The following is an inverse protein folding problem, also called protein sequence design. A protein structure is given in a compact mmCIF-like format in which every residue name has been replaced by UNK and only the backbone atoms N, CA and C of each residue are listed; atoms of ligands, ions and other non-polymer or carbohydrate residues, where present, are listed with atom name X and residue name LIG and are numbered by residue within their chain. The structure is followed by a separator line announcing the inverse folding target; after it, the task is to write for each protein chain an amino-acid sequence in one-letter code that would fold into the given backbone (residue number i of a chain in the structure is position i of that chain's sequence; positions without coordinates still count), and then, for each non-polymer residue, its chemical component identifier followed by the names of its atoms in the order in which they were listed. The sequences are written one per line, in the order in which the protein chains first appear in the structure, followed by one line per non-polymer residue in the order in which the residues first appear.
data_IF_053358804561
#
_entry.id   IF_053358804561
#
_cell.length_a   1.000
_cell.length_b   1.000
_cell.length_c   1.000
_cell.angle_alpha   90.00
_cell.angle_beta   90.00
_cell.angle_gamma   90.00
#
_symmetry.space_group_name_H-M   'P 1'
#
loop_
_entity.id
_entity.type
_entity.pdbx_description
1 polymer ?
#
# COMPACT_ATOMS: atom_id res chain seq x y z
N UNK A 1 15.13 5.66 18.05
CA UNK A 1 14.43 6.23 18.46
C UNK A 1 13.31 6.14 17.18
N UNK A 2 13.53 7.40 16.91
CA UNK A 2 12.60 8.17 15.36
C UNK A 2 11.56 6.74 15.08
N UNK A 3 12.39 5.95 14.52
CA UNK A 3 12.08 5.03 13.78
C UNK A 3 11.15 4.30 14.19
N UNK A 4 10.60 3.71 15.65
CA UNK A 4 9.89 3.18 16.54
C UNK A 4 8.50 3.98 16.44
N UNK A 5 8.65 5.20 16.56
CA UNK A 5 7.54 6.47 16.84
C UNK A 5 6.89 6.54 15.09
N UNK A 6 7.60 6.71 14.37
CA UNK A 6 6.98 6.66 12.86
C UNK A 6 6.40 5.43 12.10
N UNK A 7 6.61 4.25 12.82
CA UNK A 7 5.96 3.53 12.64
C UNK A 7 5.33 2.34 14.08
N UNK A 8 4.71 3.48 14.61
CA UNK A 8 3.79 3.59 16.18
C UNK A 8 1.96 3.65 14.89
N UNK A 9 1.09 2.11 15.10
CA UNK A 9 0.11 2.75 14.74
C UNK A 9 -1.26 3.60 14.86
N UNK A 10 -1.04 4.10 16.25
CA UNK A 10 -1.68 5.21 16.46
C UNK A 10 -1.16 6.55 16.05
N UNK A 11 0.00 7.31 15.73
CA UNK A 11 1.06 7.93 15.50
C UNK A 11 0.77 8.23 13.90
N UNK A 12 1.03 7.24 13.47
CA UNK A 12 0.32 7.21 11.47
C UNK A 12 -1.10 7.98 11.05
N UNK A 13 -2.29 7.04 12.32
CA UNK A 13 -3.59 7.25 11.67
C UNK A 13 -3.30 8.65 12.35
N UNK A 14 -2.89 9.77 13.59
CA UNK A 14 -3.21 10.34 13.50
C UNK A 14 -2.32 11.65 12.47
N UNK A 15 -1.23 11.17 12.31
CA UNK A 15 -0.48 12.01 11.29
C UNK A 15 -0.94 12.32 10.22
N UNK A 16 -1.73 10.97 9.50
CA UNK A 16 -2.48 10.27 8.24
C UNK A 16 -3.54 11.58 8.42
N UNK A 17 -4.27 12.05 9.00
CA UNK A 17 -5.57 12.46 9.38
C UNK A 17 -5.05 14.10 9.79
N UNK A 18 -4.58 14.40 10.31
CA UNK A 18 -3.97 15.45 10.03
C UNK A 18 -3.15 15.89 8.89
N UNK A 19 -2.31 15.54 8.56
CA UNK A 19 -2.20 15.69 6.66
C UNK A 19 -3.41 16.00 5.52
N UNK A 20 -4.06 15.21 5.70
CA UNK A 20 -5.41 15.25 4.81
C UNK A 20 -6.50 16.30 4.96
N UNK A 21 -6.45 16.48 6.79
CA UNK A 21 -7.38 17.89 7.13
C UNK A 21 -6.56 18.99 7.08
N UNK A 22 -5.00 19.03 6.97
CA UNK A 22 -4.43 19.85 6.69
C UNK A 22 -4.51 20.56 5.16
N UNK A 23 -4.77 19.79 4.40
CA UNK A 23 -4.96 19.93 3.13
C UNK A 23 -6.05 20.35 2.95
N UNK A 24 -7.68 20.00 3.00
CA UNK A 24 -8.67 20.01 3.24
C UNK A 24 -8.56 21.62 3.62
N UNK A 25 -8.29 22.24 4.39
CA UNK A 25 -7.77 23.77 5.18
C UNK A 25 -7.82 24.66 4.51
N UNK A 26 -6.04 23.83 3.92
CA UNK A 26 -5.53 24.67 2.82
C UNK A 26 -6.48 25.00 1.59
N UNK A 27 -7.08 24.16 1.08
CA UNK A 27 -7.45 24.00 0.04
C UNK A 27 -8.86 25.37 -0.06
N UNK A 28 -9.53 25.38 1.71
CA UNK A 28 -10.60 26.31 1.88
C UNK A 28 -9.93 27.91 1.80
N UNK A 29 -8.50 28.15 2.07
CA UNK A 29 -7.92 28.72 2.37
C UNK A 29 -7.82 29.88 0.49
N UNK A 30 -6.87 29.19 -0.57
CA UNK A 30 -6.47 29.00 -1.40
C UNK A 30 -7.67 28.31 -2.75
N UNK A 31 -8.67 28.08 -2.43
CA UNK A 31 -9.91 27.74 -3.98
C UNK A 31 -11.16 28.45 -3.59
N UNK A 32 -11.13 29.85 -4.22
CA UNK A 32 -12.45 30.76 -3.73
C UNK A 32 -13.79 29.46 -4.11
N UNK A 33 -13.35 28.77 -5.39
CA UNK A 33 -14.71 28.03 -5.59
C UNK A 33 -15.32 27.31 -4.62
N UNK A 34 -14.01 26.76 -3.55
CA UNK A 34 -14.59 25.47 -2.22
C UNK A 34 -14.84 26.30 -0.99
N UNK A 35 -15.63 26.29 -0.17
CA UNK A 35 -15.73 26.80 1.29
C UNK A 35 -16.39 25.76 2.12
N UNK A 36 -15.56 25.68 3.22
CA UNK A 36 -15.96 24.54 4.51
C UNK A 36 -17.27 25.33 5.22
N UNK A 37 -17.12 26.43 5.60
CA UNK A 37 -18.37 26.91 5.89
C UNK A 37 -19.67 26.52 5.61
N UNK A 38 -19.50 26.95 4.26
CA UNK A 38 -21.33 26.27 3.42
C UNK A 38 -21.06 25.45 3.88
N UNK A 39 -19.79 24.66 3.41
CA UNK A 39 -20.75 22.89 3.40
C UNK A 39 -21.01 22.34 5.06
N UNK A 40 -20.45 23.12 6.01
CA UNK A 40 -21.04 22.64 7.22
C UNK A 40 -22.29 23.38 7.50
N UNK A 41 -22.48 24.37 6.99
CA UNK A 41 -23.61 25.58 7.03
C UNK A 41 -24.81 24.20 6.33
N UNK A 42 -24.70 23.81 4.89
CA UNK A 42 -25.98 22.91 4.58
C UNK A 42 -26.02 21.54 5.59
N UNK A 43 -24.82 20.74 6.09
CA UNK A 43 -24.81 20.03 6.56
C UNK A 43 -25.68 20.01 7.92
N UNK A 44 -25.34 21.45 8.80
CA UNK A 44 -26.25 21.18 9.90
C UNK A 44 -27.95 21.98 9.60
N UNK A 45 -27.53 22.52 8.64
CA UNK A 45 -29.35 22.36 8.24
C UNK A 45 -30.06 21.68 8.15
N UNK A 46 -29.57 20.81 7.51
CA UNK A 46 -30.24 19.21 7.46
C UNK A 46 -30.54 18.49 8.14
N UNK A 47 -29.38 18.36 9.22
CA UNK A 47 -30.05 17.98 10.55
C UNK A 47 -31.12 18.43 11.73
N UNK A 48 -31.03 20.06 11.72
CA UNK A 48 -31.51 20.76 12.28
C UNK A 48 -33.01 20.87 11.66
N UNK A 49 -32.48 20.92 10.14
CA UNK A 49 -34.54 21.83 9.76
C UNK A 49 -35.22 20.86 8.75
N UNK A 50 -34.31 19.57 8.39
CA UNK A 50 -34.50 18.55 7.91
C UNK A 50 -34.36 18.97 6.03
N UNK A 51 -34.49 18.27 5.30
CA UNK A 51 -34.65 18.28 3.83
C UNK A 51 -35.04 20.16 3.35
N UNK A 52 -36.35 20.45 3.78
CA UNK A 52 -36.28 21.65 2.89
C UNK A 52 -35.76 22.52 2.92
N UNK A 53 -35.14 22.84 4.42
CA UNK A 53 -34.05 23.79 5.08
C UNK A 53 -32.33 23.43 4.43
N UNK A 54 -32.33 22.41 4.09
CA UNK A 54 -30.86 21.91 3.23
C UNK A 54 -31.13 22.51 1.39
N UNK A 55 -32.15 22.10 1.19
CA UNK A 55 -32.78 22.20 0.28
C UNK A 55 -32.22 23.92 -0.53
N UNK A 56 -33.06 24.35 0.16
CA UNK A 56 -32.90 26.11 0.02
C UNK A 56 -31.26 26.54 0.16
N UNK A 57 -30.54 25.96 0.59
CA UNK A 57 -28.96 26.25 0.60
C UNK A 57 -28.14 25.97 -0.55
N UNK A 58 -28.38 24.93 -1.11
CA UNK A 58 -28.31 24.21 -2.31
C UNK A 58 -28.88 25.13 -3.43
N UNK A 59 -28.95 26.16 -3.47
CA UNK A 59 -29.75 26.85 -4.57
C UNK A 59 -28.59 27.92 -4.68
N UNK A 60 -27.52 28.13 -3.58
CA UNK A 60 -26.53 28.89 -4.09
C UNK A 60 -25.47 28.04 -5.00
N UNK A 61 -25.65 28.79 -6.07
CA UNK A 61 -24.34 27.87 -7.04
C UNK A 61 -23.12 28.33 -5.84
N UNK A 62 -22.54 29.02 -4.78
CA UNK A 62 -21.58 29.18 -4.33
C UNK A 62 -21.20 27.48 -3.34
N UNK A 63 -22.92 26.70 -3.16
CA UNK A 63 -22.66 25.70 -2.82
C UNK A 63 -22.73 24.40 -3.35
N UNK A 64 -23.50 24.55 -4.68
CA UNK A 64 -22.86 23.86 -5.74
C UNK A 64 -21.16 23.72 -5.98
N UNK A 65 -20.58 24.43 -6.33
CA UNK A 65 -19.01 24.30 -6.68
C UNK A 65 -18.70 23.78 -5.23
N UNK A 66 -18.83 24.25 -4.28
CA UNK A 66 -18.19 23.85 -2.70
C UNK A 66 -18.23 22.39 -2.62
N UNK A 67 -19.75 22.01 -3.18
CA UNK A 67 -19.59 20.35 -2.46
C UNK A 67 -18.94 19.41 -3.93
N UNK A 68 -19.32 19.84 -5.20
CA UNK A 68 -18.21 19.40 -6.39
C UNK A 68 -17.05 19.33 -6.16
N UNK A 69 -16.61 20.49 -5.43
CA UNK A 69 -14.81 20.31 -4.78
C UNK A 69 -14.38 20.02 -4.02
N UNK A 70 -15.37 19.67 -2.75
CA UNK A 70 -15.22 18.87 -1.66
C UNK A 70 -14.76 17.04 -1.75
N UNK A 71 -15.57 16.79 -3.35
CA UNK A 71 -15.20 15.71 -3.28
C UNK A 71 -13.82 15.34 -3.80
N UNK A 72 -13.04 16.30 -5.06
CA UNK A 72 -12.09 16.36 -5.32
C UNK A 72 -10.65 17.06 -4.74
N UNK A 73 -11.10 17.40 -3.68
CA UNK A 73 -10.11 18.42 -2.22
C UNK A 73 -10.05 16.86 -1.32
N UNK A 74 -11.18 16.42 -1.47
CA UNK A 74 -11.06 14.98 -0.38
C UNK A 74 -10.48 13.75 -0.67
N UNK A 75 -10.60 13.76 -2.22
CA UNK A 75 -9.41 12.51 -3.06
C UNK A 75 -8.46 12.92 -2.36
N UNK A 76 -7.99 14.00 -3.36
CA UNK A 76 -6.25 14.80 -3.19
C UNK A 76 -6.00 14.68 -1.80
N UNK A 77 -6.26 15.02 -0.69
CA UNK A 77 -5.99 14.91 0.19
C UNK A 77 -6.27 13.20 0.58
N UNK A 78 -6.42 12.85 0.49
CA UNK A 78 -6.69 11.33 0.95
C UNK A 78 -5.21 10.69 -0.04
N UNK A 79 -5.03 11.08 -1.64
CA UNK A 79 -4.23 10.64 -1.96
C UNK A 79 -2.58 11.27 -1.59
N UNK A 80 -2.29 12.19 -1.13
CA UNK A 80 -1.22 12.79 -0.90
C UNK A 80 -0.90 12.31 0.73
N UNK A 81 -2.06 12.13 1.78
CA UNK A 81 -1.90 11.20 2.85
C UNK A 81 -1.56 10.11 2.85
N UNK A 82 -1.49 9.19 1.46
CA UNK A 82 -1.26 7.86 0.89
C UNK A 82 -0.28 7.70 0.76
N UNK A 83 0.59 8.84 0.04
CA UNK A 83 1.80 9.09 -0.77
C UNK A 83 2.56 9.18 0.39
N UNK A 84 2.34 9.83 1.78
CA UNK A 84 3.63 10.34 2.30
C UNK A 84 3.64 9.30 3.14
N UNK A 85 2.61 9.15 3.50
CA UNK A 85 2.60 7.97 5.04
C UNK A 85 2.68 6.68 4.02
N UNK A 86 2.48 6.01 3.19
CA UNK A 86 2.55 5.03 3.09
C UNK A 86 3.96 4.53 2.04
N UNK A 87 3.74 5.67 0.71
CA UNK A 87 4.64 5.44 -0.44
C UNK A 87 5.89 5.27 0.02
N UNK A 88 5.98 6.76 0.20
CA UNK A 88 7.36 7.49 0.57
C UNK A 88 8.19 7.15 2.15
N UNK A 89 7.23 7.19 3.09
CA UNK A 89 7.87 6.54 4.15
C UNK A 89 8.11 4.80 4.06
N UNK A 90 7.80 4.23 3.54
CA UNK A 90 8.29 2.62 3.26
C UNK A 90 9.51 2.75 2.06
N UNK A 91 9.72 3.74 1.22
CA UNK A 91 10.58 3.71 0.00
C UNK A 91 11.85 3.96 0.87
N UNK A 92 12.06 4.97 1.62
CA UNK A 92 12.97 6.03 2.34
C UNK A 92 13.46 4.95 3.63
N UNK A 93 11.97 3.77 4.35
CA UNK A 93 12.48 2.38 4.97
C UNK A 93 13.29 1.74 4.57
N UNK A 94 12.97 0.99 3.02
CA UNK A 94 13.83 0.31 2.45
C UNK A 94 14.99 0.56 1.69
N UNK A 95 15.06 1.99 1.83
CA UNK A 95 16.56 2.51 1.22
C UNK A 95 17.47 2.26 2.23
N UNK A 96 16.62 2.66 3.44
CA UNK A 96 17.47 2.47 4.96
C UNK A 96 18.26 0.89 4.66
N UNK A 97 17.14 0.32 4.81
CA UNK A 97 17.64 -1.69 4.77
C UNK A 97 18.63 -1.78 4.14
N UNK A 98 18.84 -1.21 2.46
CA UNK A 98 19.17 -1.49 1.68
C UNK A 98 20.73 -1.02 2.05
N UNK A 99 20.39 0.14 2.68
CA UNK A 99 22.29 0.15 3.04
C UNK A 99 22.97 -0.56 4.29
N UNK A 100 21.96 -1.16 4.71
CA UNK A 100 22.53 -2.62 5.52
C UNK A 100 23.20 -3.49 5.53
N UNK A 101 22.72 -3.92 3.89
CA UNK A 101 23.41 -5.35 2.71
C UNK A 101 24.41 -5.00 2.71
N UNK A 102 25.31 -3.70 2.88
CA UNK A 102 26.76 -3.43 1.92
C UNK A 102 27.44 -4.00 0.98
N UNK A 103 26.54 -3.60 0.01
CA UNK A 103 26.46 -3.80 -1.40
C UNK A 103 27.94 -3.94 -1.91
N UNK A 104 29.00 -2.90 -1.09
CA UNK A 104 29.99 -3.35 -1.85
C UNK A 104 31.01 -4.77 -1.74
N UNK A 105 30.41 -5.30 -0.42
CA UNK A 105 31.45 -6.38 0.16
C UNK A 105 31.39 -7.75 -0.50
N UNK A 106 30.63 -7.66 -1.56
CA UNK A 106 30.06 -9.41 -2.33
C UNK A 106 29.88 -10.30 -1.73
N UNK A 107 29.83 -11.76 -1.90
CA UNK A 107 29.49 -12.82 -0.78
C UNK A 107 30.07 -13.27 -0.31
N UNK A 108 31.27 -13.23 -0.37
CA UNK A 108 32.08 -13.44 0.90
C UNK A 108 32.14 -12.32 1.92
N UNK A 109 32.64 -10.77 1.65
CA UNK A 109 32.29 -9.73 2.52
C UNK A 109 31.45 -9.71 3.22
N UNK A 110 29.89 -10.57 2.55
CA UNK A 110 28.66 -10.30 3.40
C UNK A 110 28.70 -11.16 4.37
N UNK A 111 29.04 -12.99 4.25
CA UNK A 111 29.11 -13.76 4.93
C UNK A 111 30.11 -13.32 6.36
N UNK A 112 30.87 -12.78 6.00
CA UNK A 112 32.16 -12.35 6.86
C UNK A 112 31.85 -11.46 8.21
N UNK A 113 30.97 -10.39 7.57
CA UNK A 113 29.98 -9.57 8.37
C UNK A 113 28.41 -9.51 8.58
N UNK A 114 27.57 -10.78 8.33
CA UNK A 114 26.49 -11.06 8.02
C UNK A 114 26.29 -11.37 9.62
N UNK A 115 26.49 -12.37 10.53
CA UNK A 115 25.98 -12.60 11.99
C UNK A 115 26.56 -11.02 12.91
N UNK A 116 27.14 -10.08 12.72
CA UNK A 116 27.44 -9.56 13.34
C UNK A 116 27.38 -7.78 13.38
N UNK A 117 26.75 -7.81 11.81
CA UNK A 117 26.91 -6.55 11.65
C UNK A 117 25.59 -6.42 11.19
N UNK A 118 24.77 -7.17 10.30
CA UNK A 118 24.16 -7.09 8.84
C UNK A 118 22.47 -7.33 9.23
N UNK A 119 22.91 -9.05 10.18
CA UNK A 119 21.62 -9.55 10.85
C UNK A 119 21.19 -8.60 11.59
N UNK A 120 21.83 -8.40 13.01
CA UNK A 120 21.32 -7.69 14.32
C UNK A 120 20.59 -6.54 13.80
N UNK A 121 20.91 -5.67 13.01
CA UNK A 121 20.50 -4.43 12.08
C UNK A 121 19.20 -4.85 11.26
N UNK A 122 19.10 -5.30 10.58
CA UNK A 122 17.62 -5.99 10.02
C UNK A 122 16.87 -6.53 10.89
N UNK A 123 17.14 -7.49 11.49
CA UNK A 123 16.19 -7.90 12.60
C UNK A 123 15.59 -7.25 13.44
N UNK A 124 16.14 -5.99 13.81
CA UNK A 124 15.70 -4.24 14.06
C UNK A 124 15.15 -3.58 13.65
N UNK A 125 14.75 -4.21 12.10
CA UNK A 125 13.95 -2.76 11.38
C UNK A 125 12.17 -3.53 11.11
N UNK A 126 12.16 -1.97 11.24
CA UNK A 126 9.96 -2.31 11.51
C UNK A 126 9.24 -2.69 10.65
N UNK A 127 9.70 -2.57 9.25
CA UNK A 127 8.95 -3.27 7.92
C UNK A 127 8.87 -4.65 7.64
N UNK A 128 10.86 -5.24 7.76
CA UNK A 128 11.24 -6.28 7.34
C UNK A 128 12.01 -7.14 8.06
N UNK A 129 11.88 -6.81 10.05
CA UNK A 129 12.33 -7.76 10.91
C UNK A 129 12.29 -9.19 10.92
N UNK A 130 10.79 -9.13 10.71
CA UNK A 130 10.30 -9.96 11.13
C UNK A 130 10.55 -11.39 9.84
N UNK A 131 10.39 -10.75 8.63
CA UNK A 131 10.26 -11.39 7.42
C UNK A 131 11.62 -11.79 7.33
N UNK A 132 12.70 -11.00 8.01
CA UNK A 132 14.29 -11.56 7.42
C UNK A 132 14.52 -12.33 8.27
N UNK A 133 13.66 -11.95 9.41
CA UNK A 133 14.29 -13.56 10.40
C UNK A 133 13.56 -14.72 9.75
N UNK A 134 12.44 -15.03 9.22
CA UNK A 134 11.89 -15.92 8.44
C UNK A 134 12.90 -16.40 7.70
N UNK A 135 13.29 -16.04 6.61
CA UNK A 135 14.41 -15.83 5.93
C UNK A 135 15.51 -16.32 5.94
N UNK A 136 16.32 -15.60 7.27
CA UNK A 136 17.38 -16.00 8.12
C UNK A 136 17.74 -17.57 8.12
N UNK A 137 16.43 -18.24 9.05
CA UNK A 137 16.18 -19.40 9.58
C UNK A 137 16.74 -20.33 8.02
N UNK A 138 16.42 -19.96 6.92
CA UNK A 138 16.65 -20.76 5.59
C UNK A 138 17.54 -20.36 4.96
N UNK A 139 18.24 -20.37 5.17
CA UNK A 139 19.88 -19.71 4.84
C UNK A 139 21.05 -20.82 5.33
N UNK A 140 21.89 -21.71 4.44
CA UNK A 140 22.86 -22.66 4.99
C UNK A 140 24.40 -21.15 4.97
N UNK A 141 24.59 -21.53 6.35
CA UNK A 141 25.29 -20.79 6.96
C UNK A 141 27.02 -22.20 7.55
N UNK A 142 26.90 -23.29 7.40
CA UNK A 142 27.72 -24.01 8.14
C UNK A 142 29.33 -23.89 7.59
N UNK A 143 29.40 -23.45 6.18
CA UNK A 143 30.72 -23.47 5.22
C UNK A 143 31.38 -21.74 5.45
N UNK A 144 30.56 -20.96 5.88
CA UNK A 144 31.04 -19.78 6.27
C UNK A 144 32.36 -19.77 6.88
N UNK A 145 32.76 -20.40 7.97
CA UNK A 145 34.22 -20.70 8.96
C UNK A 145 35.59 -21.66 7.59
N UNK A 146 34.54 -21.95 6.77
CA UNK A 146 35.87 -22.19 5.27
C UNK A 146 36.11 -21.50 4.25
N UNK A 147 35.52 -20.44 4.45
CA UNK A 147 35.25 -19.44 3.44
C UNK A 147 34.80 -19.30 2.19
N UNK A 148 33.45 -19.79 2.73
CA UNK A 148 32.56 -20.17 1.52
C UNK A 148 31.72 -19.52 1.43
N UNK A 149 30.84 -18.34 0.64
CA UNK A 149 29.58 -17.48 0.86
C UNK A 149 27.86 -18.27 1.30
N UNK A 150 27.42 -17.56 1.87
CA UNK A 150 26.31 -17.92 2.55
C UNK A 150 25.13 -18.23 1.26
N UNK A 151 24.78 -19.22 1.79
CA UNK A 151 23.80 -19.91 0.82
C UNK A 151 22.25 -19.18 0.93
N UNK A 152 21.36 -19.37 -0.05
CA UNK A 152 19.87 -19.44 -0.05
C UNK A 152 19.44 -20.29 -0.77
N UNK A 153 18.68 -21.00 -0.51
CA UNK A 153 17.95 -22.08 -1.27
C UNK A 153 16.32 -21.95 -1.58
N UNK A 154 15.94 -20.17 -0.63
CA UNK A 154 14.18 -20.03 -1.02
C UNK A 154 14.93 -18.46 -1.57
N UNK A 155 14.06 -18.18 -2.06
CA UNK A 155 14.45 -16.89 -2.59
C UNK A 155 13.91 -15.51 -1.74
N UNK A 156 14.52 -14.47 -1.27
CA UNK A 156 13.65 -13.64 -0.54
C UNK A 156 12.44 -13.24 -0.64
N UNK A 157 12.26 -12.63 -1.92
CA UNK A 157 10.63 -12.73 -2.50
C UNK A 157 9.52 -13.18 -1.95
N UNK A 158 9.97 -14.41 -1.15
CA UNK A 158 9.06 -15.55 -0.74
C UNK A 158 8.45 -14.75 0.54
N UNK A 159 9.39 -14.38 1.20
CA UNK A 159 9.13 -13.73 3.07
C UNK A 159 8.43 -12.28 2.93
N UNK A 160 9.48 -11.43 1.61
CA UNK A 160 9.48 -10.40 2.10
C UNK A 160 8.98 -9.55 0.49
N UNK A 161 7.69 -9.42 0.26
CA UNK A 161 6.30 -9.04 -0.60
C UNK A 161 5.36 -7.73 -0.19
N UNK A 162 4.46 -7.61 -1.17
CA UNK A 162 3.70 -6.60 -0.56
C UNK A 162 2.40 -7.27 0.05
N UNK A 163 2.22 -8.49 0.57
CA UNK A 163 1.67 -8.76 1.52
C UNK A 163 1.80 -8.73 2.92
N UNK A 164 3.33 -8.52 2.72
CA UNK A 164 3.86 -8.44 4.34
C UNK A 164 3.65 -6.91 4.60
N UNK A 165 3.42 -5.92 3.99
CA UNK A 165 3.27 -5.01 4.08
C UNK A 165 1.69 -4.40 4.24
N UNK A 166 1.24 -5.30 3.40
CA UNK A 166 -0.43 -4.92 3.68
C UNK A 166 -0.97 -5.27 4.89
N UNK A 167 -0.01 -6.16 5.46
CA UNK A 167 -0.22 -6.75 6.98
C UNK A 167 0.16 -5.64 8.11
N UNK A 168 1.07 -5.36 7.97
CA UNK A 168 1.34 -4.28 8.34
C UNK A 168 0.76 -3.16 8.57
N UNK A 169 0.07 -2.34 7.12
CA UNK A 169 -0.68 -1.76 6.72
C UNK A 169 -1.83 -1.53 6.46
N UNK A 170 -2.82 -1.60 7.13
CA UNK A 170 -4.21 -2.21 6.43
C UNK A 170 -4.95 -0.73 5.60
N UNK A 171 -4.22 0.21 5.93
CA UNK A 171 -4.71 1.39 4.99
C UNK A 171 -4.28 1.01 3.26
N UNK A 172 -3.60 0.18 2.97
CA UNK A 172 -3.33 -0.30 1.71
C UNK A 172 -3.86 -1.46 1.30
N UNK A 173 -4.85 -2.09 2.19
CA UNK A 173 -5.59 -3.14 1.81
C UNK A 173 -7.05 -2.21 1.14
N UNK A 174 -7.48 -1.07 1.82
CA UNK A 174 -8.44 -0.42 1.53
C UNK A 174 -8.54 0.59 0.18
N UNK A 175 -7.27 0.84 0.02
CA UNK A 175 -6.95 2.09 -1.06
C UNK A 175 -7.60 2.03 -2.39
N UNK A 176 -7.79 0.52 -2.68
CA UNK A 176 -7.91 0.16 -4.38
C UNK A 176 -9.93 0.20 -4.13
N UNK A 177 -10.41 0.21 -2.73
CA UNK A 177 -11.80 0.30 -2.75
C UNK A 177 -12.53 1.74 -2.80
N UNK A 178 -11.14 2.56 -2.24
CA UNK A 178 -11.94 3.87 -2.24
C UNK A 178 -12.26 4.71 -3.55
N UNK A 179 -11.66 4.14 -4.73
CA UNK A 179 -11.75 4.77 -5.39
C UNK A 179 -13.59 4.17 -6.13
N UNK A 180 -14.33 3.34 -5.79
CA UNK A 180 -15.46 2.81 -5.99
C UNK A 180 -16.22 3.84 -5.00
N UNK A 181 -15.92 4.04 -4.28
CA UNK A 181 -16.35 4.90 -2.84
C UNK A 181 -16.86 6.25 -3.65
N UNK A 182 -15.96 6.63 -4.33
CA UNK A 182 -16.17 8.21 -4.96
C UNK A 182 -17.41 7.95 -6.03
N UNK A 183 -17.20 7.17 -6.73
CA UNK A 183 -18.42 7.16 -8.08
C UNK A 183 -19.24 7.13 -7.29
N UNK A 184 -20.06 6.22 -6.12
CA UNK A 184 -20.85 6.12 -5.48
C UNK A 184 -21.56 6.93 -4.59
N UNK A 185 -20.61 7.74 -4.60
CA UNK A 185 -20.89 9.32 -3.89
C UNK A 185 -21.45 10.12 -4.77
N UNK A 186 -20.59 10.39 -5.65
CA UNK A 186 -21.46 11.14 -6.73
C UNK A 186 -22.89 10.66 -7.50
N UNK A 187 -22.75 9.03 -7.27
CA UNK A 187 -24.26 8.81 -7.88
C UNK A 187 -25.19 8.80 -6.68
N UNK A 188 -24.82 8.73 -5.55
CA UNK A 188 -25.54 9.02 -4.31
C UNK A 188 -26.16 10.56 -4.27
N UNK A 189 -25.44 11.19 -4.74
CA UNK A 189 -25.92 12.88 -5.17
C UNK A 189 -26.47 13.12 -5.73
N UNK A 190 -26.41 12.51 -7.02
CA UNK A 190 -27.06 12.36 -7.94
C UNK A 190 -28.81 11.96 -7.99
N UNK A 191 -28.88 10.86 -7.19
CA UNK A 191 -30.24 10.78 -6.75
C UNK A 191 -30.71 11.24 -5.81
N UNK A 192 -29.94 11.66 -4.89
CA UNK A 192 -30.44 12.90 -3.32
C UNK A 192 -31.10 14.39 -4.40
N UNK A 193 -30.08 15.05 -5.53
CA UNK A 193 -30.51 15.92 -6.39
C UNK A 193 -32.15 15.70 -7.36
N UNK A 194 -32.25 14.53 -7.38
CA UNK A 194 -33.28 13.86 -8.10
C UNK A 194 -34.44 14.06 -7.42
N UNK A 195 -34.55 13.76 -6.19
CA UNK A 195 -35.46 13.45 -5.24
C UNK A 195 -35.78 15.06 -4.98
N UNK A 196 -34.79 15.89 -4.63
CA UNK A 196 -35.34 17.17 -4.18
C UNK A 196 -35.91 17.91 -5.29
N UNK A 197 -35.10 17.70 -6.36
CA UNK A 197 -36.12 18.27 -7.67
C UNK A 197 -37.35 17.61 -8.00
N UNK A 198 -37.91 16.82 -7.96
CA UNK A 198 -39.16 16.40 -7.62
C UNK A 198 -40.04 16.60 -6.97
N UNK A 199 -39.56 16.61 -5.74
CA UNK A 199 -40.42 17.31 -4.30
C UNK A 199 -40.59 18.55 -4.34
N UNK A 200 -39.79 19.52 -5.13
CA UNK A 200 -40.04 20.78 -5.59
C UNK A 200 -41.03 20.68 -6.82
N UNK A 201 -40.93 20.12 -7.38
CA UNK A 201 -41.60 20.26 -8.82
C UNK A 201 -43.35 19.66 -7.86
N UNK A 202 -43.63 18.63 -7.49
CA UNK A 202 -44.70 18.83 -7.17
C UNK A 202 -45.79 19.34 -5.81
N UNK A 203 -44.67 19.93 -5.31
CA UNK A 203 -44.81 21.76 -4.32
C UNK A 203 -45.71 22.62 -5.72
N UNK A 204 -44.81 22.78 -6.42
CA UNK A 204 -45.34 24.12 -7.40
C UNK A 204 -45.90 23.45 -8.18
N UNK A 205 -46.78 22.62 -8.69
CA UNK A 205 -47.64 21.85 -9.32
C UNK A 205 -48.84 22.09 -8.83
N UNK A 206 -49.04 21.87 -7.81
CA UNK A 206 -50.29 22.08 -6.96
C UNK A 206 -51.10 24.03 -6.74
N UNK A 207 -49.78 24.77 -7.43
CA UNK A 207 -50.14 26.00 -7.76
C UNK A 207 -50.80 26.80 -8.41
N UNK A 208 -51.79 27.50 -8.75
CA UNK A 208 -52.26 28.28 -9.48
C UNK A 208 -51.75 29.91 -10.23
N UNK A 209 -50.45 29.92 -9.48
CA UNK A 209 -50.02 30.97 -9.80
C UNK A 209 -48.40 30.51 -10.66
N UNK A 210 -48.09 31.61 -12.28
CA UNK A 210 -47.48 31.38 -12.81
C UNK A 210 -45.96 32.30 -12.39
N UNK A 211 -46.28 32.56 -11.30
CA UNK A 211 -44.49 33.37 -10.77
C UNK A 211 -44.28 31.96 -9.89
N UNK A 212 -44.92 31.47 -9.42
CA UNK A 212 -44.11 30.14 -8.38
C UNK A 212 -44.01 28.46 -9.68
N UNK A 213 -44.81 28.54 -10.67
CA UNK A 213 -44.27 27.74 -11.69
C UNK A 213 -43.27 28.32 -12.09
N UNK A 214 -42.96 28.96 -12.84
CA UNK A 214 -41.57 29.62 -13.41
C UNK A 214 -39.95 29.54 -12.49
N UNK A 215 -40.63 29.84 -10.74
CA UNK A 215 -39.70 30.22 -9.91
C UNK A 215 -39.37 28.08 -9.67
N UNK A 216 -40.62 27.52 -9.50
CA UNK A 216 -40.19 25.78 -9.54
C UNK A 216 -39.00 25.74 -10.69
N UNK A 217 -39.16 25.81 -11.86
CA UNK A 217 -38.51 25.41 -13.18
C UNK A 217 -37.15 26.08 -13.10
N UNK A 218 -37.01 27.18 -12.43
CA UNK A 218 -35.70 27.69 -12.20
C UNK A 218 -34.64 27.17 -11.51
N UNK A 219 -35.49 26.71 -10.14
CA UNK A 219 -34.84 25.66 -9.21
C UNK A 219 -34.61 24.19 -9.47
N UNK A 220 -35.15 23.92 -10.81
CA UNK A 220 -35.12 22.20 -11.24
C UNK A 220 -33.55 22.48 -11.92
N UNK A 221 -33.63 23.71 -12.59
CA UNK A 221 -32.69 23.79 -13.64
C UNK A 221 -31.44 23.60 -12.73
N UNK A 222 -31.33 24.23 -11.39
CA UNK A 222 -30.20 24.32 -10.55
C UNK A 222 -29.72 23.26 -9.82
N UNK A 223 -30.75 22.32 -9.15
CA UNK A 223 -31.17 21.17 -8.93
C UNK A 223 -30.36 20.03 -9.69
N UNK A 224 -30.74 20.85 -11.16
CA UNK A 224 -30.20 19.71 -12.53
C UNK A 224 -28.90 19.87 -12.52
N UNK A 225 -28.53 21.15 -12.82
CA UNK A 225 -26.80 21.61 -12.31
C UNK A 225 -25.96 20.87 -11.74
N UNK A 226 -26.71 21.10 -10.32
CA UNK A 226 -25.82 20.61 -8.97
C UNK A 226 -25.55 19.37 -9.49
N UNK A 227 -26.47 17.96 -9.73
CA UNK A 227 -26.08 16.69 -9.50
C UNK A 227 -25.00 16.49 -10.75
N UNK A 228 -25.10 16.98 -11.65
CA UNK A 228 -24.43 16.58 -12.83
C UNK A 228 -22.94 17.03 -12.70
N UNK A 229 -22.65 17.79 -11.84
CA UNK A 229 -21.51 18.12 -11.45
C UNK A 229 -20.70 17.52 -10.47
N UNK A 230 -21.79 17.21 -9.06
CA UNK A 230 -20.90 16.73 -8.26
C UNK A 230 -21.12 14.80 -8.93
N UNK A 231 -21.54 14.62 -9.87
CA UNK A 231 -21.33 13.22 -10.54
C UNK A 231 -20.04 13.66 -11.35
N UNK A 232 -19.69 14.23 -11.65
CA UNK A 232 -18.75 14.48 -13.07
C UNK A 232 -17.35 14.32 -11.67
N UNK A 233 -17.49 15.20 -10.83
CA UNK A 233 -16.69 14.82 -9.76
C UNK A 233 -16.27 13.66 -8.86
N UNK A 234 -16.95 13.09 -8.97
CA UNK A 234 -17.10 11.53 -8.46
C UNK A 234 -16.78 10.68 -9.07
N UNK A 235 -16.70 11.01 -10.23
CA UNK A 235 -15.90 10.14 -11.65
C UNK A 235 -14.93 10.52 -11.89
N UNK A 236 -14.65 12.33 -12.21
CA UNK A 236 -13.00 12.19 -12.42
C UNK A 236 -12.32 11.82 -11.27
N UNK A 237 -12.55 12.38 -9.80
CA UNK A 237 -12.14 11.68 -8.76
C UNK A 237 -11.71 10.06 -8.25
N UNK A 238 -12.78 9.48 -8.70
CA UNK A 238 -12.54 8.38 -8.78
C UNK A 238 -11.52 7.62 -9.89
N UNK A 239 -11.44 8.48 -11.07
CA UNK A 239 -10.61 7.67 -12.20
C UNK A 239 -8.98 8.25 -11.79
N UNK A 240 -8.99 9.46 -10.78
CA UNK A 240 -7.53 10.10 -11.02
C UNK A 240 -6.99 9.29 -9.68
N UNK A 241 -8.00 8.48 -8.37
CA UNK A 241 -7.64 7.67 -7.16
C UNK A 241 -7.30 6.37 -7.45
N UNK A 242 -7.90 5.97 -8.71
CA UNK A 242 -7.88 4.07 -9.17
C UNK A 242 -6.47 4.22 -10.03
N UNK A 243 -6.23 5.20 -10.60
CA UNK A 243 -4.83 5.13 -11.15
C UNK A 243 -3.69 5.34 -10.07
N UNK A 244 -3.77 6.45 -9.89
CA UNK A 244 -2.67 7.23 -8.66
C UNK A 244 -2.52 5.87 -7.54
N UNK A 245 -3.55 4.70 -6.90
CA UNK A 245 -3.42 3.96 -6.37
C UNK A 245 -2.73 2.50 -6.68
N UNK A 246 -3.16 2.67 -7.99
CA UNK A 246 -1.74 1.31 -8.56
C UNK A 246 -0.25 1.49 -8.72
N UNK A 247 -0.24 3.08 -8.96
CA UNK A 247 1.15 3.76 -9.65
C UNK A 247 1.95 3.47 -8.00
N UNK A 248 0.75 4.33 -6.69
CA UNK A 248 1.75 3.44 -5.23
C UNK A 248 2.04 1.81 -4.82
N UNK A 249 1.18 1.17 -5.73
CA UNK A 249 1.28 -0.36 -5.34
C UNK A 249 2.63 -0.79 -6.15
N UNK A 250 2.72 -0.25 -7.17
CA UNK A 250 3.96 -0.99 -8.02
C UNK A 250 5.24 -0.33 -7.46
N UNK A 251 5.20 1.09 -7.52
CA UNK A 251 5.92 1.91 -6.80
C UNK A 251 6.41 1.33 -4.98
N UNK A 252 5.87 0.51 -4.39
CA UNK A 252 6.01 -0.35 -3.46
C UNK A 252 6.27 -1.03 -3.09
N UNK A 253 6.19 -2.04 -4.57
CA UNK A 253 6.35 -3.36 -4.65
C UNK A 253 7.90 -3.44 -5.32
N UNK A 254 8.62 -2.35 -5.76
CA UNK A 254 9.84 -1.96 -6.74
C UNK A 254 10.70 -1.79 -5.46
N UNK A 255 10.14 -0.96 -4.62
CA UNK A 255 10.86 -0.90 -3.45
C UNK A 255 11.43 -2.13 -2.84
N UNK A 256 10.72 -3.51 -2.40
CA UNK A 256 10.60 -4.48 -2.01
C UNK A 256 11.77 -5.28 -2.89
N UNK A 257 11.37 -5.42 -4.30
CA UNK A 257 11.58 -6.02 -5.08
C UNK A 257 13.38 -5.61 -5.61
N UNK A 258 13.63 -4.67 -5.26
CA UNK A 258 15.03 -4.03 -5.10
C UNK A 258 15.81 -3.98 -4.01
N UNK A 259 15.37 -4.23 -2.91
CA UNK A 259 15.74 -4.89 -1.37
C UNK A 259 15.90 -6.28 -1.89
N UNK A 260 14.99 -7.26 -1.98
CA UNK A 260 15.08 -8.22 -2.84
C UNK A 260 16.71 -9.11 -3.15
N UNK A 261 16.22 -8.40 -4.44
CA UNK A 261 17.37 -8.12 -5.32
C UNK A 261 18.98 -8.23 -4.89
N UNK A 262 18.93 -6.95 -4.05
CA UNK A 262 20.12 -6.62 -3.10
C UNK A 262 20.63 -7.56 -2.46
N UNK A 263 19.71 -8.38 -1.73
CA UNK A 263 19.93 -9.57 -0.77
C UNK A 263 20.57 -10.20 -1.14
N UNK A 264 19.99 -11.15 -2.69
CA UNK A 264 20.30 -12.20 -3.27
C UNK A 264 21.32 -12.01 -4.34
N UNK A 265 21.68 -10.70 -4.18
CA UNK A 265 23.30 -10.64 -5.14
C UNK A 265 24.40 -10.73 -3.65
N UNK A 266 24.09 -10.79 -2.98
CA UNK A 266 25.02 -11.25 -1.41
C UNK A 266 25.32 -12.73 -1.60
N UNK A 267 24.13 -13.38 -1.70
CA UNK A 267 24.06 -14.52 -1.24
C UNK A 267 23.93 -15.61 -2.07
N UNK A 268 24.79 -16.65 -2.31
CA UNK A 268 24.97 -17.78 -3.42
C UNK A 268 23.35 -18.52 -3.30
N UNK A 269 22.69 -18.73 -4.73
CA UNK A 269 21.30 -19.44 -4.96
C UNK A 269 21.95 -20.47 -5.18
N UNK A 270 21.80 -21.55 -3.69
CA UNK A 270 21.69 -23.15 -4.25
C UNK A 270 19.93 -23.63 -3.95
N UNK A 271 19.75 -24.30 -5.26
CA UNK A 271 18.06 -24.46 -5.78
C UNK A 271 18.47 -25.84 -4.81
N UNK A 272 17.03 -26.13 -4.51
CA UNK A 272 16.68 -27.29 -3.67
C UNK A 272 17.07 -28.79 -4.69
N UNK A 273 16.64 -29.04 -5.75
CA UNK A 273 16.92 -29.50 -6.89
C UNK A 273 18.81 -29.83 -7.06
N UNK A 274 19.17 -28.54 -7.28
CA UNK A 274 20.74 -28.83 -6.86
C UNK A 274 21.48 -29.55 -5.66
N UNK A 275 20.97 -28.75 -4.24
CA UNK A 275 21.47 -30.05 -3.44
C UNK A 275 21.00 -31.10 -3.24
N UNK A 276 19.63 -31.48 -3.91
CA UNK A 276 19.56 -33.16 -4.27
C UNK A 276 19.99 -33.66 -5.46
N UNK A 277 20.58 -33.21 -6.42
CA UNK A 277 21.02 -34.05 -6.97
C UNK A 277 23.11 -33.60 -6.46
N UNK A 278 23.66 -33.44 -5.91
CA UNK A 278 24.70 -33.33 -5.21
C UNK A 278 24.56 -34.60 -3.78
N UNK A 279 23.49 -34.22 -3.24
CA UNK A 279 23.27 -35.23 -2.22
C UNK A 279 23.22 -36.85 -3.10
N UNK A 280 22.61 -36.88 -4.11
CA UNK A 280 22.67 -38.46 -4.92
C UNK A 280 24.10 -38.43 -5.34
N UNK A 281 24.46 -37.72 -6.16
CA UNK A 281 26.01 -37.94 -6.24
C UNK A 281 26.73 -38.50 -5.45
N UNK A 282 26.69 -37.65 -4.04
CA UNK A 282 27.62 -37.91 -3.10
C UNK A 282 27.21 -39.63 -2.34
N UNK A 283 26.12 -39.84 -2.55
CA UNK A 283 25.47 -41.38 -2.24
C UNK A 283 25.60 -42.16 -3.04
N UNK A 284 25.96 -42.02 -5.01
CA UNK A 284 27.18 -42.62 -5.20
C UNK A 284 28.03 -43.24 -4.99
N UNK A 285 28.42 -42.37 -4.88
CA UNK A 285 30.27 -42.47 -4.82
C UNK A 285 30.46 -43.22 -3.28
N UNK A 286 29.55 -42.65 -2.10
CA UNK A 286 29.48 -43.98 -0.72
C UNK A 286 29.23 -45.34 -0.68
N UNK A 287 28.16 -45.41 -2.17
CA UNK A 287 27.81 -46.93 -2.50
C UNK A 287 28.96 -47.40 -3.15
N UNK A 288 29.92 -46.65 -4.08
CA UNK A 288 30.80 -47.27 -4.33
C UNK A 288 32.08 -47.39 -3.32
N UNK A 289 32.33 -46.75 -2.56
CA UNK A 289 33.61 -47.13 -2.13
C UNK A 289 32.58 -48.18 -0.94
N UNK A 290 31.37 -48.24 -0.56
CA UNK A 290 31.00 -49.62 0.10
C UNK A 290 31.24 -50.94 -0.73
N UNK A 291 30.77 -50.86 -1.82
CA UNK A 291 31.33 -51.45 -3.17
C UNK A 291 32.52 -52.32 -2.97
N UNK A 292 33.50 -51.06 -2.90
CA UNK A 292 35.09 -51.47 -2.59
C UNK A 292 35.39 -52.21 -1.41
N UNK A 293 35.20 -52.00 -0.58
CA UNK A 293 35.18 -52.15 1.18
C UNK A 293 35.12 -53.45 1.27
N UNK A 294 33.47 -54.09 0.54
CA UNK A 294 33.08 -55.53 0.56
C UNK A 294 33.73 -56.37 -0.74
N UNK A 295 34.39 -55.62 -1.29
CA UNK A 295 35.26 -56.92 -2.11
C UNK A 295 36.52 -57.48 -1.87
N UNK A 296 36.53 -58.65 -2.15
CA UNK A 296 37.73 -59.47 -1.54
C UNK A 296 38.88 -59.03 -1.92
N UNK A 297 38.98 -57.97 -2.94
CA UNK A 297 40.07 -57.36 -3.35
C UNK A 297 40.71 -56.26 -1.99
N UNK A 298 39.77 -55.79 -1.08
CA UNK A 298 39.95 -55.30 -0.27
C UNK A 298 40.77 -56.05 0.86
N UNK A 299 39.95 -57.35 1.51
CA UNK A 299 40.27 -58.46 1.97
C UNK A 299 41.50 -59.16 1.99
N UNK A 300 41.85 -59.31 0.73
CA UNK A 300 43.42 -59.86 0.26
C UNK A 300 44.41 -58.78 0.34
N UNK A 301 43.48 -57.21 0.41
CA UNK A 301 44.83 -56.25 0.77
C UNK A 301 45.62 -56.10 2.35
N UNK A 302 44.35 -55.82 3.04
CA UNK A 302 44.30 -56.48 4.54
C UNK A 302 44.87 -57.18 4.85
N UNK A 303 44.66 -58.74 4.42
CA UNK A 303 45.42 -59.93 4.97
C UNK A 303 47.04 -59.90 4.45
N UNK A 304 46.90 -59.30 3.48
CA UNK A 304 48.81 -58.75 3.17
C UNK A 304 49.64 -57.61 3.45
N UNK A 305 48.57 -57.22 4.84
CA UNK A 305 49.27 -55.97 5.35
C UNK A 305 49.34 -56.37 6.79
N UNK A 306 48.63 -57.43 6.94
CA UNK A 306 48.71 -57.72 8.75
C UNK A 306 49.41 -58.85 8.35
N UNK A 307 50.17 -59.32 7.26
CA UNK A 307 50.93 -61.09 7.54
C UNK A 307 52.49 -60.46 7.67
#
# INVERSE_FOLDING_TARGET
MISKIVWNPLFRFLLFWTIAGAFVYSADYYLDAFSLTKLVAVGRSGMEGGVDDAAKLIEDPGVVSSLAFAIGVAGTALLLAFLIMHVLLVEMSMGSARRILNRRAGELGFANTYEERIKPRLLRHPLVGSAWKEFDDTLLKDRVDQGEPIENTIRPQAFINIAMIRENLPGLKVISSISGYFVGTGLLLTFVGIVLALHKAATAAGSSDAAVMQSAVQELLQVASFKFWTSIAGLATSIVFALASRWFVIWIESALTRFCEDAEHQLKYSSPNSIAAKAFEVGKDQRDQLKEINSDRYFSRLADSVG
#
